data_IF_949451708261
#
_entry.id   IF_949451708261
#
_cell.length_a   1.000
_cell.length_b   1.000
_cell.length_c   1.000
_cell.angle_alpha   90.00
_cell.angle_beta   90.00
_cell.angle_gamma   90.00
#
_symmetry.space_group_name_H-M   'P 1'
#
loop_
_entity.id
_entity.type
_entity.pdbx_description
1 polymer ?
#
# COMPACT_ATOMS: atom_id res chain seq x y z
N UNK A 1 1.97 -14.59 -7.86
CA UNK A 1 1.96 -13.79 -6.43
C UNK A 1 2.24 -14.41 -4.95
N UNK A 2 2.93 -15.34 -4.74
CA UNK A 2 2.69 -15.89 -3.73
C UNK A 2 4.52 -15.29 -3.27
N UNK A 3 5.10 -14.77 -3.30
CA UNK A 3 5.88 -13.65 -3.10
C UNK A 3 5.65 -12.68 -1.95
N UNK A 4 4.32 -12.45 -2.98
CA UNK A 4 3.40 -11.22 -1.88
C UNK A 4 3.00 -12.08 -0.58
N UNK A 5 2.71 -13.06 -0.47
CA UNK A 5 2.18 -13.89 0.51
C UNK A 5 3.28 -13.94 1.61
N UNK A 6 4.64 -14.08 1.25
CA UNK A 6 5.65 -14.49 1.91
C UNK A 6 6.03 -13.59 2.58
N UNK A 7 6.21 -12.06 1.47
CA UNK A 7 5.97 -10.93 2.59
C UNK A 7 5.32 -10.30 3.78
N UNK A 8 4.40 -11.30 3.98
CA UNK A 8 3.31 -11.03 5.00
C UNK A 8 3.27 -11.79 5.82
N UNK A 9 4.09 -13.01 5.84
CA UNK A 9 3.63 -14.16 7.07
C UNK A 9 4.09 -13.51 8.64
N UNK A 10 3.06 -13.88 8.97
CA UNK A 10 3.69 -13.86 10.93
C UNK A 10 4.38 -14.93 10.86
N UNK A 11 3.87 -14.84 12.60
CA UNK A 11 5.04 -16.01 13.24
C UNK A 11 4.17 -17.20 13.79
N UNK A 12 5.00 -18.02 14.20
CA UNK A 12 4.72 -18.88 15.95
C UNK A 12 3.10 -19.49 15.36
N UNK A 13 2.67 -20.20 14.27
CA UNK A 13 1.48 -20.74 13.99
C UNK A 13 0.57 -19.79 13.68
N UNK A 14 0.56 -18.89 13.75
CA UNK A 14 -1.00 -17.95 13.56
C UNK A 14 -1.17 -17.83 11.86
N UNK A 15 -2.57 -18.11 11.31
CA UNK A 15 -2.77 -17.96 10.13
C UNK A 15 -2.24 -17.14 9.72
N UNK A 16 -1.57 -16.85 8.45
CA UNK A 16 -1.09 -16.04 7.36
C UNK A 16 -1.85 -15.09 6.95
N UNK A 17 -2.09 -13.37 7.29
CA UNK A 17 -2.82 -12.67 6.70
C UNK A 17 -2.12 -11.56 5.87
N UNK A 18 -2.66 -12.30 4.87
CA UNK A 18 -1.98 -11.52 3.50
C UNK A 18 -1.82 -9.88 3.19
N UNK A 19 -1.37 -9.08 2.73
CA UNK A 19 -1.85 -7.70 2.50
C UNK A 19 -3.21 -7.53 1.79
N UNK A 20 -3.52 -8.84 1.27
CA UNK A 20 -4.60 -8.72 0.11
C UNK A 20 -5.81 -8.96 0.58
N UNK A 21 -5.85 -10.06 1.97
CA UNK A 21 -6.55 -10.40 3.04
C UNK A 21 -6.72 -8.98 3.95
N UNK A 22 -6.35 -8.46 4.37
CA UNK A 22 -6.33 -6.90 5.31
C UNK A 22 -6.97 -6.03 4.23
N UNK A 23 -6.53 -6.04 2.93
CA UNK A 23 -7.44 -4.38 2.03
C UNK A 23 -9.00 -5.45 1.85
N UNK A 24 -8.97 -6.27 1.72
CA UNK A 24 -10.51 -7.03 1.52
C UNK A 24 -11.11 -7.20 2.60
N UNK A 25 -10.85 -7.22 3.95
CA UNK A 25 -11.41 -6.95 5.01
C UNK A 25 -11.93 -5.49 5.42
N UNK A 26 -10.81 -4.42 5.30
CA UNK A 26 -11.18 -3.43 5.44
C UNK A 26 -11.96 -2.52 3.98
N UNK A 27 -11.87 -3.13 2.62
CA UNK A 27 -12.97 -2.87 2.27
C UNK A 27 -14.44 -3.26 2.47
N UNK A 28 -14.10 -4.36 2.89
CA UNK A 28 -15.99 -5.18 2.97
C UNK A 28 -16.56 -3.91 4.36
N UNK A 29 -15.87 -3.67 5.62
CA UNK A 29 -16.30 -2.77 6.26
C UNK A 29 -16.76 -2.07 5.87
N UNK A 30 -15.89 -1.19 5.37
CA UNK A 30 -16.54 0.21 4.67
C UNK A 30 -17.56 -0.27 4.07
N UNK A 31 -17.60 -0.96 3.37
CA UNK A 31 -19.09 -0.17 2.23
C UNK A 31 -20.17 -0.82 2.86
N UNK A 32 -19.59 -2.03 4.50
CA UNK A 32 -20.88 -2.11 5.01
C UNK A 32 -21.54 -0.97 6.14
N UNK A 33 -20.34 0.16 6.17
CA UNK A 33 -21.01 1.26 7.04
C UNK A 33 -20.94 2.06 6.25
N UNK A 34 -21.62 2.18 5.26
CA UNK A 34 -21.52 3.12 4.40
C UNK A 34 -23.46 3.39 4.34
N UNK A 35 -23.93 1.65 4.40
CA UNK A 35 -25.38 2.12 5.30
C UNK A 35 -26.21 2.46 3.49
N UNK A 36 -25.67 2.09 2.65
CA UNK A 36 -26.41 2.49 1.46
C UNK A 36 -26.17 3.62 0.62
N UNK A 37 -25.33 4.61 1.18
CA UNK A 37 -25.18 5.51 0.57
C UNK A 37 -24.41 5.67 -0.70
N UNK A 38 -24.61 6.60 -1.57
CA UNK A 38 -23.19 6.36 -2.46
C UNK A 38 -21.74 6.99 -2.50
N UNK A 39 -21.29 5.74 -3.06
CA UNK A 39 -19.86 6.90 -3.03
C UNK A 39 -19.51 6.47 -4.51
N UNK A 40 -18.33 7.50 -4.43
CA UNK A 40 -18.46 8.16 -6.33
C UNK A 40 -16.04 7.96 -5.85
N UNK A 41 -15.49 7.54 -6.87
CA UNK A 41 -14.18 7.67 -6.73
C UNK A 41 -12.96 6.76 -5.91
N UNK A 42 -13.83 5.57 -5.46
CA UNK A 42 -13.91 4.37 -5.08
C UNK A 42 -11.75 3.90 -5.12
N UNK A 43 -11.94 3.97 -6.41
CA UNK A 43 -10.21 3.49 -6.78
C UNK A 43 -9.53 4.39 -6.43
N UNK A 44 -9.58 5.69 -6.38
CA UNK A 44 -8.57 7.18 -5.89
C UNK A 44 -8.40 6.70 -4.44
N UNK A 45 -9.65 6.74 -4.17
CA UNK A 45 -9.50 6.37 -2.53
C UNK A 45 -8.62 5.39 -2.26
N UNK A 46 -8.89 4.34 -2.68
CA UNK A 46 -8.34 3.13 -1.61
C UNK A 46 -6.67 2.65 -2.30
N UNK A 47 -6.30 3.76 -3.88
CA UNK A 47 -5.04 3.61 -3.92
C UNK A 47 -4.32 4.61 -3.23
N UNK A 48 -4.55 5.57 -2.56
CA UNK A 48 -4.32 6.45 -1.89
C UNK A 48 -4.10 5.77 -0.53
N UNK A 49 -4.88 5.30 -0.29
CA UNK A 49 -4.80 4.50 1.53
C UNK A 49 -3.64 3.27 1.44
N UNK A 50 -3.61 3.13 0.34
CA UNK A 50 -2.52 1.71 0.02
C UNK A 50 -0.84 2.72 -0.31
N UNK A 51 -1.14 3.56 -1.49
CA UNK A 51 0.39 4.10 -1.52
C UNK A 51 0.88 5.20 -0.72
N UNK A 52 0.56 5.49 0.05
CA UNK A 52 0.53 6.08 0.65
C UNK A 52 1.86 5.42 2.16
N UNK A 53 1.23 4.34 2.40
CA UNK A 53 1.84 3.54 3.78
C UNK A 53 2.95 2.95 2.99
N UNK A 54 2.82 2.38 1.36
CA UNK A 54 3.90 1.74 0.59
C UNK A 54 4.84 2.65 0.64
N UNK A 55 4.77 3.92 0.05
CA UNK A 55 5.87 4.79 0.04
C UNK A 55 6.47 5.07 1.17
N UNK A 56 6.48 5.37 2.10
CA UNK A 56 6.51 5.67 3.39
C UNK A 56 7.15 4.34 3.49
N UNK A 57 6.74 3.39 3.48
CA UNK A 57 7.78 2.06 4.01
C UNK A 57 8.92 1.82 3.50
N UNK A 58 8.44 2.18 2.21
CA UNK A 58 9.83 2.22 1.27
C UNK A 58 11.15 2.72 1.38
N UNK A 59 10.51 4.36 1.56
CA UNK A 59 11.69 5.11 1.86
C UNK A 59 12.47 4.73 3.13
N UNK A 60 11.54 4.65 4.42
CA UNK A 60 12.47 3.73 5.54
C UNK A 60 13.30 3.24 5.32
N UNK A 61 12.73 2.09 4.59
CA UNK A 61 13.42 0.79 4.29
C UNK A 61 14.99 0.97 3.85
N UNK A 62 14.46 2.22 2.37
CA UNK A 62 15.85 2.74 1.39
C UNK A 62 16.33 3.46 2.32
N UNK A 63 16.60 3.90 3.27
CA UNK A 63 17.27 5.15 4.26
C UNK A 63 17.39 6.51 3.24
N UNK A 64 15.75 6.88 2.74
CA UNK A 64 15.77 8.00 1.79
C UNK A 64 16.77 7.79 0.75
N UNK A 65 17.19 6.70 0.11
CA UNK A 65 17.56 6.79 -0.80
C UNK A 65 16.55 6.59 -2.47
N UNK A 66 16.39 7.58 -2.81
CA UNK A 66 15.08 7.48 -3.82
C UNK A 66 15.83 6.46 -4.74
N UNK A 67 17.33 6.16 -5.21
CA UNK A 67 17.67 5.54 -6.35
C UNK A 67 17.56 4.12 -6.08
N UNK A 68 17.29 3.46 -4.55
CA UNK A 68 16.97 2.35 -3.93
C UNK A 68 15.95 2.15 -3.96
N UNK A 69 15.03 3.44 -3.89
CA UNK A 69 13.50 2.87 -3.17
C UNK A 69 12.69 2.40 -4.93
N UNK A 70 13.57 3.44 -5.96
CA UNK A 70 12.90 2.79 -6.98
C UNK A 70 13.40 1.55 -7.67
N UNK A 71 14.58 1.12 -7.19
CA UNK A 71 14.60 -0.45 -7.41
C UNK A 71 13.48 -1.59 -6.83
N UNK A 72 13.82 -0.74 -5.48
CA UNK A 72 13.06 -1.63 -4.63
C UNK A 72 11.58 -1.70 -5.15
N UNK A 73 11.00 -0.70 -5.48
CA UNK A 73 9.46 -0.44 -5.77
C UNK A 73 9.41 -0.96 -7.63
N UNK A 74 10.14 -0.86 -8.37
CA UNK A 74 9.94 -1.31 -9.89
C UNK A 74 9.74 -0.23 -10.37
N UNK A 75 9.79 1.11 -9.96
CA UNK A 75 9.74 2.51 -10.59
C UNK A 75 10.68 2.95 -11.25
N UNK A 76 10.52 3.98 -12.00
CA UNK A 76 11.39 4.91 -12.53
C UNK A 76 11.38 6.12 -11.30
N UNK A 77 12.69 6.41 -11.80
CA UNK A 77 12.73 7.49 -10.28
C UNK A 77 11.91 9.17 -10.90
N UNK A 78 11.34 9.10 -11.79
CA UNK A 78 10.67 10.47 -11.91
C UNK A 78 9.27 10.18 -11.54
N UNK A 79 8.49 9.13 -11.79
CA UNK A 79 7.47 8.47 -10.94
C UNK A 79 7.82 8.69 -9.88
N UNK A 80 8.51 7.94 -9.43
CA UNK A 80 8.50 7.75 -7.44
C UNK A 80 8.96 9.27 -6.93
N UNK A 81 9.29 10.16 -7.65
CA UNK A 81 9.33 11.70 -7.31
C UNK A 81 7.85 12.11 -7.26
N UNK A 82 7.45 12.17 -8.19
CA UNK A 82 5.90 12.35 -8.32
C UNK A 82 5.05 11.88 -7.43
N UNK A 83 5.27 10.55 -6.98
CA UNK A 83 4.68 10.09 -6.01
C UNK A 83 5.05 10.41 -4.72
N UNK A 84 5.94 10.77 -4.18
CA UNK A 84 6.30 11.11 -2.98
C UNK A 84 5.75 12.50 -2.87
N UNK A 85 5.77 13.42 -4.12
CA UNK A 85 5.48 14.73 -3.40
C UNK A 85 3.66 14.62 -3.65
N UNK A 86 2.97 13.81 -4.07
CA UNK A 86 2.22 13.61 -4.17
C UNK A 86 1.60 13.18 -2.83
N UNK A 87 2.43 12.58 -2.19
CA UNK A 87 1.89 12.10 -0.38
C UNK A 87 2.33 12.94 0.66
N UNK A 88 3.26 13.91 0.34
CA UNK A 88 3.99 15.13 0.98
C UNK A 88 5.02 14.21 2.21
N UNK A 89 5.68 13.09 1.19
CA UNK A 89 7.19 12.74 1.48
C UNK A 89 8.14 12.83 1.06
N UNK A 90 8.10 14.10 0.27
CA UNK A 90 9.41 15.00 -0.48
C UNK A 90 9.66 15.86 -0.30
#
# INVERSE_FOLDING_TARGET
MEQYAQTTQPQSGMPAQTLRDTVHQSLTSYFQQLDGQPVTDVYQMVLSEIEAPLFESVMAYAKDNQTKASEVLGLNRGTLRKKLKQYGLL
#
